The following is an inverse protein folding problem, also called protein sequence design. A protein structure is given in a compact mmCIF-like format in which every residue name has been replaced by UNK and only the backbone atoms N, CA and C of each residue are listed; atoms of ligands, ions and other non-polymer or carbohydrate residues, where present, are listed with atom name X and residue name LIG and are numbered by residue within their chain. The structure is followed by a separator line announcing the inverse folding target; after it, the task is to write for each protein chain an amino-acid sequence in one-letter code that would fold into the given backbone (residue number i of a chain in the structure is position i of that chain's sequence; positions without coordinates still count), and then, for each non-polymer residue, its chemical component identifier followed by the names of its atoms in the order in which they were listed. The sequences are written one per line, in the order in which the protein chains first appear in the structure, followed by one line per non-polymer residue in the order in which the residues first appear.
data_IF_488181478694
#
_entry.id   IF_488181478694
#
_cell.length_a   1.000
_cell.length_b   1.000
_cell.length_c   1.000
_cell.angle_alpha   90.00
_cell.angle_beta   90.00
_cell.angle_gamma   90.00
#
_symmetry.space_group_name_H-M   'P 1'
#
loop_
_entity.id
_entity.type
_entity.pdbx_description
1 polymer ?
#
# COMPACT_ATOMS: atom_id res chain seq x y z
N UNK A 1 1.68 -1.64 3.25
CA UNK A 1 1.78 -3.36 2.99
C UNK A 1 3.02 -4.07 2.79
N UNK A 2 3.75 -5.22 3.31
CA UNK A 2 4.53 -5.86 2.51
C UNK A 2 3.75 -7.04 2.38
N UNK A 3 4.22 -7.27 1.21
CA UNK A 3 3.76 -9.05 0.88
C UNK A 3 4.93 -9.56 0.52
N UNK A 4 5.07 -11.03 1.58
CA UNK A 4 6.20 -11.98 1.21
C UNK A 4 5.94 -13.37 0.84
N UNK A 5 6.40 -13.58 -0.58
CA UNK A 5 6.40 -14.70 -1.12
C UNK A 5 6.62 -15.59 -0.13
N UNK A 6 6.07 -17.07 0.51
CA UNK A 6 6.93 -17.89 1.54
C UNK A 6 7.83 -18.87 0.80
N UNK A 7 7.84 -19.28 -0.36
CA UNK A 7 8.80 -20.40 -1.01
C UNK A 7 10.15 -19.69 -1.01
N UNK A 8 10.58 -18.31 -1.85
CA UNK A 8 11.38 -17.57 -2.21
C UNK A 8 12.16 -16.63 -1.05
N UNK A 9 11.04 -16.27 0.09
CA UNK A 9 11.30 -15.14 0.85
C UNK A 9 11.23 -14.01 -0.02
N UNK A 10 10.91 -13.54 -1.17
CA UNK A 10 11.30 -11.86 -1.77
C UNK A 10 9.79 -11.60 -1.01
N UNK A 11 10.28 -10.49 -0.83
CA UNK A 11 9.21 -9.14 -0.44
C UNK A 11 8.52 -8.43 -1.08
N UNK A 12 7.99 -7.69 -1.13
CA UNK A 12 7.43 -6.08 -2.03
C UNK A 12 6.75 -5.14 -0.90
N UNK A 13 7.14 -4.00 -0.92
CA UNK A 13 6.37 -3.05 -0.16
C UNK A 13 5.69 -1.91 -0.80
N UNK A 14 4.31 -1.95 -0.48
CA UNK A 14 4.02 -0.92 -1.98
C UNK A 14 2.51 -0.23 0.03
N UNK A 15 1.55 0.61 -1.18
CA UNK A 15 0.56 0.90 -0.31
C UNK A 15 -0.29 1.04 -0.76
N UNK A 16 -1.29 0.92 0.04
CA UNK A 16 -3.45 0.94 -0.51
C UNK A 16 -3.79 1.60 -0.02
N UNK A 17 -5.17 2.69 -0.62
CA UNK A 17 -6.09 2.98 0.28
C UNK A 17 -7.13 2.40 0.28
N UNK A 18 -7.18 2.36 1.98
CA UNK A 18 -8.72 0.97 2.61
C UNK A 18 -9.94 1.65 1.63
N UNK A 19 -9.72 2.73 1.35
CA UNK A 19 -11.33 3.36 0.54
C UNK A 19 -11.20 3.92 -0.56
N UNK A 20 -11.94 3.89 -1.73
CA UNK A 20 -11.99 4.96 -3.09
C UNK A 20 -12.78 5.52 -2.95
N UNK A 21 -12.79 7.04 -3.55
CA UNK A 21 -14.12 7.79 -3.83
C UNK A 21 -14.73 7.38 -4.92
N UNK A 22 -16.09 7.19 -5.14
CA UNK A 22 -17.16 7.20 -6.18
C UNK A 22 -18.00 8.29 -6.29
N UNK A 23 -18.06 8.81 -7.72
CA UNK A 23 -18.91 9.41 -7.79
C UNK A 23 -20.40 8.68 -7.89
N UNK A 24 -22.05 8.67 -6.93
CA UNK A 24 -23.10 8.02 -7.24
C UNK A 24 -23.74 9.39 -7.52
N UNK A 25 -25.03 8.98 -8.48
CA UNK A 25 -25.84 10.03 -8.48
C UNK A 25 -27.28 9.47 -7.96
N UNK A 26 -27.68 10.60 -6.81
CA UNK A 26 -28.50 10.04 -5.71
C UNK A 26 -30.03 11.97 -6.09
N UNK A 27 -30.62 11.31 -6.31
CA UNK A 27 -32.03 11.83 -6.24
C UNK A 27 -31.75 13.30 -7.02
N UNK A 28 -31.36 12.69 -8.40
CA UNK A 28 -30.61 13.55 -9.68
C UNK A 28 -29.76 14.92 -9.44
N UNK A 29 -28.76 14.17 -8.08
CA UNK A 29 -27.39 15.09 -7.68
C UNK A 29 -26.30 14.01 -7.54
N UNK A 30 -25.27 14.52 -8.41
CA UNK A 30 -24.02 13.39 -8.28
C UNK A 30 -23.35 13.94 -6.36
N UNK A 31 -23.44 12.70 -5.63
CA UNK A 31 -22.85 12.44 -4.70
C UNK A 31 -21.48 11.79 -4.60
N UNK A 32 -20.42 12.22 -4.03
CA UNK A 32 -19.25 11.45 -3.85
C UNK A 32 -19.34 10.55 -2.71
N UNK A 33 -19.37 9.37 -2.76
CA UNK A 33 -19.16 7.98 -1.35
C UNK A 33 -17.92 7.46 -1.20
N UNK A 34 -17.47 7.47 -0.31
CA UNK A 34 -16.74 6.48 0.31
C UNK A 34 -16.98 5.12 -0.32
N UNK A 35 -15.89 4.42 -0.82
CA UNK A 35 -16.60 2.53 -0.94
C UNK A 35 -15.34 2.26 -0.48
N UNK A 36 -14.99 0.60 0.02
CA UNK A 36 -14.08 0.12 0.14
C UNK A 36 -13.12 -0.31 -0.75
N UNK A 37 -11.67 -0.64 -0.53
CA UNK A 37 -11.00 -0.84 -2.22
C UNK A 37 -10.91 -2.32 -1.86
N UNK A 38 -10.02 -2.49 -2.54
CA UNK A 38 -9.91 -4.37 -2.80
C UNK A 38 -8.54 -4.02 -2.21
N UNK A 39 -7.98 -3.64 -1.22
CA UNK A 39 -6.86 -3.49 -0.63
C UNK A 39 -6.69 -5.13 0.24
N UNK A 40 -7.06 -6.17 0.64
CA UNK A 40 -6.99 -7.09 0.92
C UNK A 40 -6.58 -8.32 -0.01
N UNK A 41 -6.79 -7.86 -1.51
CA UNK A 41 -6.50 -8.62 -2.80
C UNK A 41 -5.99 -8.02 -3.52
N UNK A 42 -5.41 -7.07 -2.93
CA UNK A 42 -4.35 -6.36 -3.96
C UNK A 42 -2.70 -6.86 -3.85
N UNK A 43 -2.27 -7.11 -5.06
CA UNK A 43 -0.68 -7.06 -4.99
C UNK A 43 0.11 -6.34 -5.67
N UNK A 44 -0.28 -5.07 -5.77
CA UNK A 44 0.43 -4.03 -6.31
C UNK A 44 0.59 -3.81 -7.45
N UNK A 45 1.52 -3.29 -8.11
CA UNK A 45 1.26 -3.14 -9.71
C UNK A 45 2.83 -3.71 -10.29
N UNK A 46 3.57 -4.35 -9.76
CA UNK A 46 4.66 -4.96 -9.78
C UNK A 46 4.44 -6.20 -10.62
N UNK A 47 5.10 -6.28 -12.12
CA UNK A 47 4.74 -7.26 -12.69
C UNK A 47 5.16 -8.99 -12.69
N UNK A 48 6.47 -8.57 -11.76
CA UNK A 48 6.97 -10.03 -11.45
C UNK A 48 6.37 -10.50 -10.21
N UNK A 49 6.14 -9.63 -9.64
CA UNK A 49 4.92 -9.96 -7.92
C UNK A 49 4.05 -10.48 -8.68
N UNK A 50 2.85 -9.79 -9.58
CA UNK A 50 2.01 -10.83 -9.64
C UNK A 50 1.64 -11.93 -10.82
N UNK A 51 2.85 -12.29 -11.11
CA UNK A 51 3.28 -13.11 -11.87
C UNK A 51 3.27 -14.94 -11.18
N UNK A 52 4.35 -14.17 -10.17
CA UNK A 52 4.44 -15.63 -9.60
C UNK A 52 3.42 -15.62 -8.49
N UNK A 53 2.60 -14.72 -7.83
CA UNK A 53 1.24 -14.87 -7.31
C UNK A 53 0.45 -15.94 -8.63
N UNK A 54 0.25 -15.50 -9.80
CA UNK A 54 -0.29 -16.39 -10.80
C UNK A 54 -0.26 -17.91 -10.99
N UNK A 55 1.41 -18.21 -10.72
CA UNK A 55 2.19 -19.26 -10.82
C UNK A 55 2.19 -20.40 -9.69
N UNK A 56 2.38 -19.21 -8.10
CA UNK A 56 2.33 -20.48 -7.39
C UNK A 56 1.13 -20.83 -6.55
N UNK A 57 0.25 -18.97 -6.61
CA UNK A 57 -1.10 -19.34 -5.54
C UNK A 57 -0.66 -18.45 -4.36
N UNK A 58 -2.20 -17.44 -4.10
CA UNK A 58 -2.26 -16.34 -3.37
C UNK A 58 -1.79 -17.16 -1.82
N UNK A 59 -2.15 -18.65 -1.97
CA UNK A 59 -2.05 -19.37 -0.55
C UNK A 59 -0.52 -19.44 0.00
N UNK A 60 0.62 -19.30 -0.96
CA UNK A 60 1.92 -18.97 -0.97
C UNK A 60 2.87 -17.54 -0.93
N UNK A 61 1.56 -16.85 -0.13
CA UNK A 61 1.59 -15.14 -0.29
C UNK A 61 1.71 -14.65 1.13
N UNK A 62 2.08 -14.20 2.09
CA UNK A 62 1.61 -13.54 3.03
C UNK A 62 1.55 -12.07 3.16
N UNK A 63 0.18 -11.34 3.58
CA UNK A 63 0.27 -9.66 3.83
C UNK A 63 0.19 -9.39 4.91
N UNK A 64 1.01 -8.45 5.63
CA UNK A 64 0.72 -7.77 6.85
C UNK A 64 0.89 -6.20 6.29
N UNK A 65 0.36 -5.00 6.78
CA UNK A 65 0.19 -3.83 7.16
C UNK A 65 1.47 -3.55 8.47
N UNK A 66 2.57 -2.63 7.42
CA UNK A 66 3.06 -2.11 8.44
C UNK A 66 3.07 -0.73 9.63
N UNK A 67 1.91 0.21 8.48
CA UNK A 67 1.88 1.48 9.48
C UNK A 67 0.25 1.41 8.88
N UNK A 68 -0.46 2.26 9.83
CA UNK A 68 -1.76 2.69 9.48
C UNK A 68 -1.53 4.51 9.28
N UNK A 69 -2.10 4.80 7.93
CA UNK A 69 -2.12 5.87 7.98
C UNK A 69 -3.43 6.70 7.86
N UNK A 70 -3.36 7.98 8.10
CA UNK A 70 -4.78 8.61 8.14
C UNK A 70 -4.87 9.69 6.56
N UNK A 71 -3.59 10.19 6.28
CA UNK A 71 -3.41 10.99 4.95
C UNK A 71 -2.60 10.11 3.79
N UNK A 72 -2.80 10.71 2.28
CA UNK A 72 -2.29 10.49 1.55
C UNK A 72 -1.26 10.57 1.52
N UNK A 73 -0.36 11.76 2.09
CA UNK A 73 0.68 12.16 1.97
C UNK A 73 1.99 11.72 3.14
N UNK A 74 0.98 11.34 3.79
CA UNK A 74 1.56 10.44 5.01
C UNK A 74 2.24 9.17 4.78
N UNK A 75 1.26 8.46 4.08
CA UNK A 75 1.18 7.03 3.54
C UNK A 75 2.43 6.97 2.56
N UNK A 76 2.32 8.40 1.58
CA UNK A 76 3.26 8.33 0.28
C UNK A 76 5.01 8.11 1.35
N UNK A 77 5.04 9.31 2.49
CA UNK A 77 5.97 9.60 3.20
C UNK A 77 6.40 7.83 3.52
N UNK A 78 5.76 7.34 4.56
CA UNK A 78 5.84 6.41 5.04
C UNK A 78 6.43 4.63 4.18
N UNK A 79 5.45 4.48 3.05
CA UNK A 79 5.44 3.91 2.45
C UNK A 79 7.85 3.88 1.54
N UNK A 80 7.67 5.16 1.16
CA UNK A 80 9.10 5.37 0.53
C UNK A 80 10.33 5.35 1.78
N UNK A 81 10.40 5.59 2.38
CA UNK A 81 10.60 5.84 4.07
C UNK A 81 10.73 4.41 4.11
N UNK A 82 9.98 2.94 4.27
CA UNK A 82 10.45 2.07 4.33
C UNK A 82 11.44 1.47 3.45
N UNK A 83 11.13 1.51 2.44
CA UNK A 83 11.56 1.14 0.71
C UNK A 83 12.99 1.46 1.05
N UNK A 84 13.64 2.58 1.37
CA UNK A 84 14.79 3.37 1.76
C UNK A 84 15.42 2.09 2.91
N UNK A 85 14.81 2.27 3.75
CA UNK A 85 15.34 1.61 4.89
C UNK A 85 15.62 0.61 4.71
N UNK A 86 15.02 -0.40 3.85
CA UNK A 86 15.45 -1.81 3.31
C UNK A 86 15.91 -1.59 2.45
N UNK A 87 16.47 -0.75 2.04
CA UNK A 87 17.62 -1.06 0.86
C UNK A 87 16.83 -1.96 -0.76
N UNK A 88 15.16 -1.52 -0.63
CA UNK A 88 14.67 -2.40 -1.44
C UNK A 88 15.10 -2.69 -2.82
N UNK A 89 15.77 -1.75 -3.56
CA UNK A 89 15.95 -1.58 -4.70
C UNK A 89 17.57 -1.68 -5.08
N UNK A 90 18.26 -2.22 -3.75
CA UNK A 90 19.87 -2.13 -3.86
C UNK A 90 19.94 -3.96 -3.82
N UNK A 91 18.66 -4.71 -3.95
CA UNK A 91 18.96 -5.98 -3.15
C UNK A 91 18.11 -6.95 -3.98
N UNK A 92 18.31 -8.04 -4.17
CA UNK A 92 17.00 -9.17 -4.95
C UNK A 92 16.19 -9.52 -4.12
N UNK A 93 16.05 -9.18 -2.77
CA UNK A 93 14.97 -10.13 -1.84
C UNK A 93 14.06 -9.26 -2.24
N UNK A 94 13.74 -8.07 -2.87
CA UNK A 94 12.26 -7.58 -3.34
C UNK A 94 12.11 -7.09 -4.54
N UNK A 95 10.86 -7.31 -4.48
CA UNK A 95 10.10 -7.44 -5.99
C UNK A 95 10.31 -5.57 -6.35
N UNK A 96 10.54 -5.04 -5.59
CA UNK A 96 10.69 -3.62 -5.73
C UNK A 96 11.69 -2.82 -6.82
N UNK A 97 11.53 -2.50 -7.64
CA UNK A 97 12.51 -2.24 -8.75
C UNK A 97 13.08 -0.47 -8.91
N UNK A 98 12.04 0.16 -8.03
CA UNK A 98 11.78 1.89 -8.17
C UNK A 98 11.30 2.46 -7.05
N UNK A 99 11.77 3.53 -6.74
CA UNK A 99 11.18 4.12 -5.27
C UNK A 99 10.60 5.74 -6.18
N UNK A 100 9.33 5.43 -6.16
CA UNK A 100 8.93 6.94 -6.60
C UNK A 100 8.62 8.03 -5.45
N UNK A 101 8.78 8.76 -4.34
CA UNK A 101 8.64 9.58 -3.58
C UNK A 101 7.88 11.08 -4.19
N UNK A 102 6.86 11.72 -3.51
CA UNK A 102 6.76 13.41 -3.75
C UNK A 102 5.54 13.83 -2.63
N UNK A 103 6.73 14.10 -1.79
CA UNK A 103 6.26 14.35 -0.46
C UNK A 103 6.97 15.76 -0.39
N UNK A 104 5.85 16.69 0.33
CA UNK A 104 6.41 18.16 1.03
C UNK A 104 6.09 18.01 2.76
N UNK A 105 6.98 18.70 3.16
CA UNK A 105 6.69 19.47 4.99
C UNK A 105 5.55 19.23 5.23
N UNK A 106 4.46 19.65 4.73
CA UNK A 106 3.15 20.22 4.96
C UNK A 106 2.64 18.61 5.01
N UNK A 107 2.71 18.09 3.97
CA UNK A 107 1.94 16.92 4.28
C UNK A 107 1.91 15.73 5.48
N UNK A 108 3.20 16.18 6.04
CA UNK A 108 4.00 15.24 7.37
C UNK A 108 4.03 16.18 8.60
N UNK A 109 3.74 17.52 8.46
CA UNK A 109 3.50 18.03 9.82
C UNK A 109 2.85 17.71 10.63
N UNK A 110 1.71 16.96 10.42
CA UNK A 110 1.02 16.35 11.52
C UNK A 110 1.15 15.04 11.29
N UNK A 111 2.01 14.11 11.61
CA UNK A 111 2.66 12.92 11.40
C UNK A 111 2.01 11.82 12.56
N UNK A 112 0.75 11.42 11.51
CA UNK A 112 -0.32 10.91 12.89
C UNK A 112 -0.20 9.07 12.16
N UNK A 113 0.60 8.68 12.74
CA UNK A 113 0.27 6.46 12.49
C UNK A 113 0.16 6.31 14.00
N UNK A 114 -1.32 5.84 12.95
CA UNK A 114 -2.25 4.49 14.49
C UNK A 114 -1.73 3.75 14.27
N UNK A 115 -1.90 2.83 15.41
CA UNK A 115 -1.11 0.69 15.59
C UNK A 115 -2.70 0.64 15.99
N UNK A 116 -4.13 1.12 16.06
CA UNK A 116 -4.94 0.27 16.08
C UNK A 116 -5.89 0.06 14.78
N UNK A 117 -5.65 1.10 14.18
CA UNK A 117 -6.38 1.30 12.72
C UNK A 117 -7.74 1.73 12.83
N UNK A 118 -8.42 2.24 13.47
CA UNK A 118 -9.98 2.74 13.36
C UNK A 118 -9.81 3.78 12.55
N UNK A 119 -9.37 4.78 12.49
CA UNK A 119 -9.55 6.21 11.62
C UNK A 119 -8.06 5.95 10.41
N UNK A 120 -7.94 4.99 10.05
CA UNK A 120 -6.95 4.83 9.09
C UNK A 120 -7.46 5.03 7.91
N UNK A 121 -7.41 5.51 6.85
CA UNK A 121 -7.61 5.64 5.48
C UNK A 121 -6.86 4.94 4.50
N UNK A 122 -5.50 4.48 4.73
CA UNK A 122 -4.82 3.91 3.78
C UNK A 122 -3.70 3.12 5.19
N UNK A 123 -2.49 2.21 4.46
CA UNK A 123 -1.65 1.53 4.87
C UNK A 123 -0.30 0.71 4.19
N UNK A 124 0.57 0.70 5.27
CA UNK A 124 1.85 0.03 4.62
C UNK A 124 2.00 -1.30 4.98
#
# INVERSE_FOLDING_TARGET
YIITNNESNRKYIGKKFFYSTKTKQVKGKRKRIKVSSDWQSYYGSNAELQNDVKLLGEENFTREIIHLCKTKGVCGYLEAKEQFIRNVIETDDYYNSWIMVRVRQSHIGGLNVTSNGTDAESGI
#
